data_IF_778407210529
#
_entry.id   IF_778407210529
#
_cell.length_a   1.000
_cell.length_b   1.000
_cell.length_c   1.000
_cell.angle_alpha   90.00
_cell.angle_beta   90.00
_cell.angle_gamma   90.00
#
_symmetry.space_group_name_H-M   'P 1'
#
loop_
_entity.id
_entity.type
_entity.pdbx_description
1 polymer ?
#
# COMPACT_ATOMS: atom_id res chain seq x y z
N UNK A 1 -39.37 -16.33 -51.89
CA UNK A 1 -39.39 -15.67 -53.40
C UNK A 1 -37.70 -14.58 -53.30
N UNK A 2 -37.40 -15.26 -54.35
CA UNK A 2 -36.30 -14.58 -55.06
C UNK A 2 -34.75 -14.55 -54.69
N UNK A 3 -33.95 -14.62 -54.74
CA UNK A 3 -32.55 -14.14 -55.45
C UNK A 3 -32.63 -14.06 -57.13
N UNK A 4 -32.10 -13.56 -57.27
CA UNK A 4 -30.65 -13.55 -57.86
C UNK A 4 -29.74 -12.36 -58.25
N UNK A 5 -28.63 -12.06 -58.26
CA UNK A 5 -28.44 -11.98 -59.77
C UNK A 5 -26.49 -11.54 -58.98
N UNK A 6 -25.00 -12.33 -59.35
CA UNK A 6 -23.53 -11.17 -59.90
C UNK A 6 -24.05 -11.16 -61.19
N UNK A 7 -23.02 -10.52 -61.42
CA UNK A 7 -21.61 -10.14 -62.54
C UNK A 7 -20.38 -9.97 -62.24
N UNK A 8 -19.49 -10.80 -62.72
CA UNK A 8 -18.78 -11.30 -63.74
C UNK A 8 -17.41 -10.24 -63.78
N UNK A 9 -16.58 -11.43 -64.12
CA UNK A 9 -14.87 -10.75 -64.05
C UNK A 9 -14.91 -9.99 -65.04
N UNK A 10 -13.91 -9.09 -65.28
CA UNK A 10 -13.01 -8.71 -66.05
C UNK A 10 -11.51 -8.82 -66.41
N UNK A 11 -11.08 -9.90 -66.89
CA UNK A 11 -9.42 -10.36 -66.92
C UNK A 11 -8.90 -9.32 -68.24
N UNK A 12 -7.95 -8.35 -67.74
CA UNK A 12 -6.79 -7.91 -68.42
C UNK A 12 -5.68 -8.06 -68.24
N UNK A 13 -5.39 -9.20 -69.13
CA UNK A 13 -3.74 -9.55 -69.49
C UNK A 13 -3.10 -8.53 -70.37
N UNK A 14 -1.97 -7.87 -70.02
CA UNK A 14 -0.78 -7.02 -70.88
C UNK A 14 0.71 -7.64 -70.57
N UNK A 15 0.73 -8.24 -71.29
CA UNK A 15 2.53 -8.09 -71.22
C UNK A 15 3.11 -7.05 -71.66
N UNK A 16 4.50 -7.07 -71.25
CA UNK A 16 5.12 -6.69 -72.22
C UNK A 16 6.75 -6.46 -70.87
N UNK A 17 7.88 -7.18 -71.62
CA UNK A 17 8.88 -6.19 -71.89
C UNK A 17 9.98 -6.36 -70.58
N UNK A 18 10.98 -7.67 -70.86
CA UNK A 18 12.13 -6.91 -69.90
C UNK A 18 12.83 -6.11 -70.44
N UNK A 19 13.48 -5.57 -69.33
CA UNK A 19 15.21 -4.93 -69.06
C UNK A 19 15.52 -5.37 -68.26
N UNK A 20 16.73 -6.35 -68.01
CA UNK A 20 17.90 -6.52 -67.25
C UNK A 20 18.81 -5.35 -67.11
N UNK A 21 18.27 -4.59 -66.15
CA UNK A 21 19.54 -3.87 -65.62
C UNK A 21 20.39 -4.45 -64.32
N UNK A 22 21.26 -5.01 -64.38
CA UNK A 22 22.12 -5.66 -63.26
C UNK A 22 22.80 -4.69 -62.71
N UNK A 23 22.01 -3.75 -61.64
CA UNK A 23 22.61 -3.30 -60.13
C UNK A 23 22.96 -4.17 -59.60
N UNK A 24 24.68 -3.97 -59.37
CA UNK A 24 24.97 -4.99 -58.28
C UNK A 24 25.03 -3.90 -57.37
N UNK A 25 23.80 -3.85 -56.51
CA UNK A 25 24.14 -3.01 -55.16
C UNK A 25 24.22 -3.97 -54.14
N UNK A 26 26.00 -3.55 -53.86
CA UNK A 26 26.85 -4.81 -52.97
C UNK A 26 25.30 -4.38 -51.72
N UNK A 27 25.45 -5.42 -51.16
CA UNK A 27 24.54 -5.71 -50.02
C UNK A 27 25.49 -5.65 -49.04
N UNK A 28 25.48 -3.84 -48.27
CA UNK A 28 26.14 -3.70 -47.21
C UNK A 28 25.68 -4.94 -45.82
N UNK A 29 26.59 -5.94 -45.26
CA UNK A 29 25.92 -6.48 -44.32
C UNK A 29 25.82 -5.42 -43.40
N UNK A 30 24.59 -5.37 -42.98
CA UNK A 30 23.72 -4.29 -41.75
C UNK A 30 24.89 -4.77 -40.52
N UNK A 31 25.90 -4.84 -40.32
CA UNK A 31 26.99 -5.35 -38.81
C UNK A 31 25.81 -5.01 -37.90
N UNK A 32 24.65 -5.10 -37.55
CA UNK A 32 23.74 -4.64 -36.23
C UNK A 32 25.26 -5.27 -35.53
N UNK A 33 25.71 -4.25 -34.87
CA UNK A 33 26.32 -3.94 -33.48
C UNK A 33 25.25 -5.23 -32.64
N UNK A 34 26.24 -6.20 -32.08
CA UNK A 34 25.76 -7.02 -30.89
C UNK A 34 25.31 -6.00 -29.44
N UNK A 35 26.82 -5.52 -29.73
CA UNK A 35 26.79 -4.46 -28.45
C UNK A 35 24.91 -3.26 -28.12
N UNK A 36 24.92 -3.34 -29.00
CA UNK A 36 23.68 -2.02 -29.20
C UNK A 36 22.79 -2.75 -29.06
N UNK A 37 22.65 -4.32 -29.32
CA UNK A 37 21.20 -4.65 -28.81
C UNK A 37 21.17 -5.49 -27.43
N UNK A 38 22.50 -5.44 -26.82
CA UNK A 38 22.63 -5.93 -25.61
C UNK A 38 22.76 -4.49 -24.51
N UNK A 39 23.05 -3.37 -25.23
CA UNK A 39 22.65 -2.26 -24.15
C UNK A 39 20.80 -1.45 -24.14
N UNK A 40 20.33 -2.03 -25.40
CA UNK A 40 18.89 -2.10 -24.90
C UNK A 40 18.04 -2.96 -24.41
N UNK A 41 18.90 -4.31 -24.55
CA UNK A 41 18.15 -4.70 -23.61
C UNK A 41 18.34 -4.66 -21.80
N UNK A 42 19.54 -4.34 -21.49
CA UNK A 42 19.79 -3.69 -20.20
C UNK A 42 18.97 -2.81 -19.57
N UNK A 43 19.19 -1.75 -20.80
CA UNK A 43 17.93 -0.64 -20.48
C UNK A 43 16.36 -0.69 -20.14
N UNK A 44 15.73 -2.03 -21.28
CA UNK A 44 14.52 -2.52 -20.74
C UNK A 44 14.53 -2.80 -19.66
N UNK A 45 15.77 -3.71 -19.24
CA UNK A 45 15.62 -4.53 -17.34
C UNK A 45 15.44 -3.67 -16.68
N UNK A 46 16.38 -2.42 -16.40
CA UNK A 46 16.34 -1.63 -15.32
C UNK A 46 15.15 -0.69 -15.38
N UNK A 47 14.71 0.01 -16.38
CA UNK A 47 13.25 0.42 -16.24
C UNK A 47 12.28 -0.96 -15.89
N UNK A 48 12.05 -1.63 -16.22
CA UNK A 48 11.32 -3.10 -15.68
C UNK A 48 11.44 -3.26 -14.42
N UNK A 49 12.87 -3.12 -13.61
CA UNK A 49 12.62 -2.95 -12.43
C UNK A 49 11.84 -1.84 -11.71
N UNK A 50 12.78 -1.12 -12.33
CA UNK A 50 11.96 0.79 -11.74
C UNK A 50 10.19 0.74 -11.49
N UNK A 51 9.92 -0.08 -12.47
CA UNK A 51 8.08 0.16 -12.73
C UNK A 51 7.48 -0.88 -11.98
N UNK A 52 8.53 -1.85 -11.69
CA UNK A 52 8.44 -2.82 -10.87
C UNK A 52 8.25 -2.46 -9.19
N UNK A 53 9.40 -1.43 -8.87
CA UNK A 53 9.30 -0.77 -7.42
C UNK A 53 8.49 0.04 -7.22
N UNK A 54 8.16 0.87 -8.30
CA UNK A 54 6.76 1.74 -8.20
C UNK A 54 5.38 1.56 -8.38
N UNK A 55 5.32 -0.27 -8.75
CA UNK A 55 3.94 -1.03 -8.59
C UNK A 55 4.75 -1.95 -7.24
N UNK A 56 5.13 -1.71 -7.08
CA UNK A 56 5.38 -2.75 -5.38
C UNK A 56 5.43 -1.44 -4.34
N UNK A 57 5.34 -0.65 -4.25
CA UNK A 57 5.17 1.16 -3.40
C UNK A 57 3.75 1.34 -3.69
N UNK A 58 2.91 1.13 -4.53
CA UNK A 58 1.77 1.00 -4.85
C UNK A 58 0.58 0.18 -4.19
N UNK A 59 1.24 -1.35 -4.25
CA UNK A 59 0.79 -2.40 -3.25
C UNK A 59 0.96 -2.42 -1.85
N UNK A 60 2.16 -1.58 -1.27
CA UNK A 60 2.26 -1.88 -0.11
C UNK A 60 1.80 -0.28 0.02
N UNK A 61 1.29 0.89 -0.20
CA UNK A 61 0.11 1.67 0.23
C UNK A 61 -1.10 1.50 0.35
N UNK A 62 -1.40 0.38 -0.56
CA UNK A 62 -2.69 -0.13 -0.76
C UNK A 62 -2.84 -1.03 0.64
N UNK A 63 -1.92 -1.88 0.29
CA UNK A 63 -1.98 -3.27 1.62
C UNK A 63 -1.93 -2.41 2.94
N UNK A 64 -1.49 -1.71 3.51
CA UNK A 64 -1.09 -0.75 4.61
C UNK A 64 -2.68 -0.24 4.50
N UNK A 65 -3.74 0.50 3.73
CA UNK A 65 -4.99 0.96 3.63
C UNK A 65 -5.63 0.08 4.01
N UNK A 66 -5.51 -1.25 3.22
CA UNK A 66 -6.47 -2.55 3.70
C UNK A 66 -6.49 -2.76 5.19
N UNK A 67 -5.06 -2.81 5.45
CA UNK A 67 -5.24 -3.29 6.73
C UNK A 67 -5.99 -2.63 8.03
N UNK A 68 -5.60 -0.88 7.63
CA UNK A 68 -6.16 -0.03 8.73
C UNK A 68 -7.78 -0.10 8.67
N UNK A 69 -8.16 -0.82 7.58
CA UNK A 69 -9.58 -1.01 6.99
C UNK A 69 -10.31 -1.54 7.70
N UNK A 70 -9.95 -3.24 7.58
CA UNK A 70 -9.92 -4.28 8.42
C UNK A 70 -10.29 -3.96 9.68
N UNK A 71 -8.95 -3.33 10.54
CA UNK A 71 -9.48 -3.00 11.66
C UNK A 71 -10.41 -2.34 12.29
N UNK A 72 -11.01 -1.13 11.26
CA UNK A 72 -11.82 -0.11 11.12
C UNK A 72 -13.48 -0.63 11.24
N UNK A 73 -12.93 -1.53 9.90
CA UNK A 73 -14.68 -3.12 9.85
C UNK A 73 -14.56 -3.83 11.41
N UNK A 74 -14.13 -4.31 11.85
CA UNK A 74 -13.53 -5.20 12.91
C UNK A 74 -14.32 -4.68 13.98
N UNK A 75 -13.69 -3.23 14.54
CA UNK A 75 -14.13 -2.13 15.44
C UNK A 75 -16.04 -1.52 15.28
N UNK A 76 -15.84 -1.72 13.97
CA UNK A 76 -17.77 -1.09 13.20
C UNK A 76 -18.66 -2.33 13.81
N UNK A 77 -18.20 -3.83 14.00
CA UNK A 77 -18.76 -5.09 13.51
C UNK A 77 -19.09 -5.33 15.05
N UNK A 78 -18.05 -5.03 16.21
CA UNK A 78 -18.20 -5.10 17.50
C UNK A 78 -18.83 -4.03 18.20
N UNK A 79 -18.91 -2.85 17.49
CA UNK A 79 -19.64 -1.62 17.86
C UNK A 79 -21.50 -1.99 17.80
N UNK A 80 -21.93 -2.17 16.65
CA UNK A 80 -22.92 -2.94 16.08
C UNK A 80 -23.26 -4.24 17.02
N UNK A 81 -23.15 -5.05 17.38
CA UNK A 81 -23.28 -6.39 18.19
C UNK A 81 -23.24 -5.27 19.76
N UNK A 82 -22.89 -4.52 20.27
CA UNK A 82 -23.05 -4.32 21.45
C UNK A 82 -24.26 -3.14 21.35
N UNK A 83 -24.16 -2.43 20.46
CA UNK A 83 -25.73 -1.32 20.16
C UNK A 83 -26.81 -2.29 19.96
N UNK A 84 -26.59 -3.62 18.98
CA UNK A 84 -27.77 -4.24 19.07
C UNK A 84 -28.34 -5.10 20.30
N UNK A 85 -27.25 -5.57 21.16
CA UNK A 85 -27.62 -5.68 22.60
C UNK A 85 -28.34 -4.95 23.41
N UNK A 86 -27.58 -4.24 23.75
CA UNK A 86 -28.90 -2.52 24.39
C UNK A 86 -30.05 -2.10 24.05
N UNK A 87 -29.90 -1.88 22.35
CA UNK A 87 -31.38 -2.26 21.81
C UNK A 87 -32.64 -3.52 22.37
N UNK A 88 -32.01 -4.63 22.40
CA UNK A 88 -33.05 -5.55 23.00
C UNK A 88 -33.01 -5.64 24.17
N UNK A 89 -32.03 -5.64 25.23
CA UNK A 89 -32.41 -5.25 26.60
C UNK A 89 -33.61 -3.78 26.72
N UNK A 90 -33.23 -3.04 26.21
CA UNK A 90 -34.74 -1.50 26.13
C UNK A 90 -35.70 -2.21 25.58
N UNK A 91 -35.71 -2.83 24.49
CA UNK A 91 -37.08 -3.19 23.92
C UNK A 91 -37.76 -4.30 25.36
N UNK A 92 -37.04 -5.50 26.14
CA UNK A 92 -37.31 -6.40 26.57
C UNK A 92 -37.90 -5.74 27.69
N UNK A 93 -37.02 -5.11 28.42
CA UNK A 93 -37.61 -3.37 29.73
C UNK A 93 -39.23 -2.82 29.39
N UNK A 94 -39.33 -2.35 27.92
CA UNK A 94 -40.43 -1.64 27.78
C UNK A 94 -41.84 -2.46 27.25
N UNK A 95 -41.47 -3.75 26.96
CA UNK A 95 -41.92 -4.89 26.67
C UNK A 95 -42.75 -5.59 27.91
N UNK A 96 -41.47 -6.16 28.88
CA UNK A 96 -41.89 -6.36 29.99
C UNK A 96 -43.27 -5.06 30.99
N UNK A 97 -43.39 -4.29 30.57
CA UNK A 97 -44.00 -3.46 31.32
C UNK A 97 -45.18 -2.82 30.95
N UNK A 98 -44.90 -3.10 29.42
CA UNK A 98 -46.63 -3.23 28.60
C UNK A 98 -47.12 -4.42 28.73
N UNK A 99 -46.41 -5.72 28.97
CA UNK A 99 -47.75 -6.54 29.39
C UNK A 99 -47.83 -6.52 30.89
N UNK A 100 -46.98 -5.92 31.70
CA UNK A 100 -47.85 -5.86 32.85
C UNK A 100 -48.95 -5.26 33.01
N UNK A 101 -48.83 -3.73 32.19
CA UNK A 101 -50.66 -2.95 32.50
C UNK A 101 -51.47 -3.33 31.65
N UNK A 102 -50.99 -4.51 30.20
CA UNK A 102 -51.86 -5.25 29.51
C UNK A 102 -52.89 -6.74 30.58
N UNK A 103 -51.85 -6.99 31.26
CA UNK A 103 -52.32 -7.73 32.48
C UNK A 103 -53.34 -6.97 33.90
N UNK A 104 -53.17 -5.91 33.75
CA UNK A 104 -53.92 -5.50 35.28
C UNK A 104 -55.14 -4.66 34.39
N UNK A 105 -55.38 -4.99 33.27
CA UNK A 105 -57.32 -5.34 32.71
C UNK A 105 -56.80 -3.59 31.43
N UNK A 106 -55.84 -3.20 30.96
CA UNK A 106 -55.91 -2.43 30.13
C UNK A 106 -56.47 -0.76 30.25
N UNK A 107 -56.79 -0.63 31.58
CA UNK A 107 -57.57 0.20 31.57
C UNK A 107 -56.34 1.33 32.44
N UNK A 108 -56.89 2.51 31.92
CA UNK A 108 -55.81 3.69 31.60
C UNK A 108 -55.04 4.25 33.25
N UNK A 109 -54.39 3.89 33.66
CA UNK A 109 -54.17 4.46 35.09
C UNK A 109 -54.52 5.76 35.96
N UNK A 110 -54.48 6.73 34.87
CA UNK A 110 -55.07 7.68 34.93
C UNK A 110 -56.74 8.15 35.57
N UNK A 111 -57.62 7.07 34.47
CA UNK A 111 -59.06 6.87 34.92
C UNK A 111 -58.96 6.12 35.92
N UNK A 112 -57.90 4.59 36.48
CA UNK A 112 -58.31 4.16 37.39
C UNK A 112 -57.80 5.64 38.74
N UNK A 113 -56.93 6.07 38.28
CA UNK A 113 -57.09 7.57 39.62
C UNK A 113 -58.21 8.38 39.89
N UNK A 114 -58.68 8.68 38.74
CA UNK A 114 -60.00 9.56 39.00
C UNK A 114 -61.37 8.59 38.93
N UNK A 115 -61.21 7.53 38.99
CA UNK A 115 -62.41 6.88 39.53
C UNK A 115 -62.28 6.43 41.60
N UNK A 116 -61.24 6.43 42.09
CA UNK A 116 -60.64 6.49 43.15
C UNK A 116 -61.44 7.18 44.52
N UNK A 117 -61.97 6.64 45.38
CA UNK A 117 -63.03 6.79 46.73
C UNK A 117 -62.06 7.05 47.65
N UNK A 118 -60.32 7.26 47.37
CA UNK A 118 -59.65 7.60 48.75
C UNK A 118 -58.98 8.95 48.00
N UNK A 119 -59.47 9.97 48.72
CA UNK A 119 -58.64 11.52 48.55
C UNK A 119 -57.44 11.51 49.12
N UNK A 120 -56.88 11.04 50.48
CA UNK A 120 -56.00 11.19 51.37
C UNK A 120 -54.51 10.51 50.75
N UNK A 121 -54.79 9.23 49.30
CA UNK A 121 -53.88 8.94 48.74
C UNK A 121 -53.80 9.28 47.16
N UNK A 122 -54.44 10.47 46.91
CA UNK A 122 -54.89 10.70 45.39
C UNK A 122 -53.61 11.40 45.09
N UNK A 123 -53.42 12.48 45.64
CA UNK A 123 -51.73 13.16 45.15
C UNK A 123 -50.56 12.22 45.60
N UNK A 124 -50.81 11.32 46.56
CA UNK A 124 -49.49 10.52 46.41
C UNK A 124 -49.42 9.15 45.10
N UNK A 125 -50.71 8.90 44.81
CA UNK A 125 -50.32 7.92 43.30
C UNK A 125 -50.79 8.56 42.28
N UNK A 126 -50.97 9.70 42.19
CA UNK A 126 -50.79 10.92 40.79
C UNK A 126 -49.18 11.41 40.66
N UNK A 127 -48.79 11.69 41.40
CA UNK A 127 -46.92 11.51 41.65
C UNK A 127 -46.60 10.38 41.49
N UNK A 128 -46.66 9.49 42.17
CA UNK A 128 -46.25 8.28 41.43
C UNK A 128 -46.24 7.88 39.91
N UNK A 129 -47.85 7.88 39.81
CA UNK A 129 -48.09 7.81 37.90
C UNK A 129 -47.04 8.90 37.19
N UNK A 130 -47.13 10.24 37.49
CA UNK A 130 -46.57 11.17 36.89
C UNK A 130 -44.62 10.46 36.94
N UNK A 131 -44.50 10.09 38.00
CA UNK A 131 -42.86 9.67 37.93
C UNK A 131 -42.86 8.32 36.88
N UNK A 132 -43.78 7.58 36.68
CA UNK A 132 -43.64 6.39 35.89
C UNK A 132 -43.70 6.72 34.74
N UNK A 133 -44.45 7.58 34.01
CA UNK A 133 -44.68 7.94 32.85
C UNK A 133 -43.66 8.86 32.37
N UNK A 134 -42.72 9.43 32.83
CA UNK A 134 -41.77 10.26 32.66
C UNK A 134 -40.61 9.27 32.67
N UNK A 135 -40.75 8.27 33.49
CA UNK A 135 -39.86 7.38 33.46
C UNK A 135 -40.04 6.64 31.59
N UNK A 136 -40.86 6.28 31.20
CA UNK A 136 -41.54 5.45 30.36
C UNK A 136 -40.66 6.39 29.39
N UNK A 137 -41.65 7.62 28.86
CA UNK A 137 -41.16 8.56 28.11
C UNK A 137 -39.66 8.98 27.89
N UNK A 138 -38.80 8.85 28.98
CA UNK A 138 -37.43 8.74 29.03
C UNK A 138 -36.92 7.50 28.07
N UNK A 139 -37.49 6.49 28.69
CA UNK A 139 -37.13 4.98 28.41
C UNK A 139 -37.00 4.88 26.54
N UNK A 140 -38.35 5.59 26.11
CA UNK A 140 -38.72 5.48 24.78
C UNK A 140 -37.44 6.46 23.64
N UNK A 141 -37.47 7.52 24.63
CA UNK A 141 -36.64 8.54 23.81
C UNK A 141 -35.57 8.08 23.89
N UNK A 142 -34.94 7.42 24.72
CA UNK A 142 -33.64 7.10 24.45
C UNK A 142 -33.23 5.52 23.57
N UNK A 143 -34.27 4.78 23.50
CA UNK A 143 -34.50 3.42 22.54
C UNK A 143 -34.66 4.12 21.15
N UNK A 144 -34.92 5.22 20.98
CA UNK A 144 -34.94 5.85 19.73
C UNK A 144 -33.82 6.36 19.22
N UNK A 145 -33.23 7.40 20.68
CA UNK A 145 -31.81 7.53 20.21
C UNK A 145 -30.68 6.78 19.63
N UNK A 146 -30.29 5.76 20.43
CA UNK A 146 -29.50 4.20 19.97
C UNK A 146 -30.23 3.53 18.86
N UNK A 147 -31.42 3.44 18.86
CA UNK A 147 -31.76 3.27 17.23
C UNK A 147 -30.78 3.92 16.13
N UNK A 148 -30.90 5.18 16.48
CA UNK A 148 -30.73 6.40 15.29
C UNK A 148 -29.26 6.07 14.94
N UNK A 149 -28.31 5.94 16.61
CA UNK A 149 -27.29 5.99 16.51
C UNK A 149 -26.46 4.34 15.92
N UNK A 150 -27.07 3.41 16.08
CA UNK A 150 -27.11 2.35 15.21
C UNK A 150 -27.64 1.92 13.77
N UNK A 151 -28.69 2.77 13.28
CA UNK A 151 -28.38 2.86 12.51
C UNK A 151 -27.25 3.98 11.70
N UNK A 152 -26.43 4.96 12.28
CA UNK A 152 -25.40 6.10 11.59
C UNK A 152 -23.85 4.80 12.04
N UNK A 153 -24.05 3.96 12.91
CA UNK A 153 -22.59 3.04 12.69
C UNK A 153 -22.83 2.18 11.67
N UNK A 154 -24.32 1.94 11.00
CA UNK A 154 -24.41 0.49 10.03
C UNK A 154 -24.00 1.29 8.77
N UNK A 155 -24.04 2.55 8.43
CA UNK A 155 -24.20 3.54 7.36
C UNK A 155 -22.65 3.56 7.12
N UNK A 156 -22.10 3.70 8.50
CA UNK A 156 -20.32 3.87 8.36
C UNK A 156 -19.49 2.67 8.08
N UNK A 157 -19.83 1.45 8.69
CA UNK A 157 -19.57 0.26 8.43
C UNK A 157 -19.90 -0.06 7.03
N UNK A 158 -20.44 0.09 6.68
CA UNK A 158 -20.99 -0.11 4.19
C UNK A 158 -20.11 0.88 3.77
N UNK A 159 -19.64 2.15 4.53
CA UNK A 159 -18.87 2.82 3.98
C UNK A 159 -17.17 2.28 4.05
N UNK A 160 -16.86 1.83 5.01
CA UNK A 160 -15.66 1.43 5.27
C UNK A 160 -15.12 0.08 4.84
N UNK A 161 -16.15 -0.87 4.93
CA UNK A 161 -16.60 -1.91 3.75
C UNK A 161 -16.53 -1.72 2.23
N UNK A 162 -16.95 -0.87 1.75
CA UNK A 162 -16.59 -0.28 0.61
C UNK A 162 -15.48 0.12 -0.16
N UNK A 163 -14.45 0.57 1.12
CA UNK A 163 -13.28 1.09 0.75
C UNK A 163 -12.61 0.10 0.71
N UNK A 164 -12.21 -0.78 1.65
CA UNK A 164 -11.71 -1.74 2.19
C UNK A 164 -11.89 -2.79 0.91
N UNK A 165 -13.11 -3.21 0.23
CA UNK A 165 -12.96 -3.77 -1.56
C UNK A 165 -12.55 -3.22 -2.06
N UNK A 166 -12.20 -1.46 -2.23
CA UNK A 166 -11.63 -1.08 -3.01
C UNK A 166 -9.97 -1.44 -3.36
N UNK A 167 -9.53 -1.16 -1.66
CA UNK A 167 -8.39 -1.33 -1.50
C UNK A 167 -7.80 -2.94 -1.86
N UNK A 168 -8.27 -4.08 -1.70
CA UNK A 168 -8.03 -5.07 -1.91
C UNK A 168 -8.12 -5.31 -3.24
N UNK A 169 -8.88 -5.11 -4.38
CA UNK A 169 -8.54 -4.91 -5.89
C UNK A 169 -7.34 -3.94 -6.17
N UNK A 170 -7.33 -3.06 -5.76
CA UNK A 170 -5.86 -2.43 -5.39
C UNK A 170 -4.93 -3.56 -5.51
N UNK A 171 -4.84 -3.50 -4.11
CA UNK A 171 -3.43 -4.33 -3.88
C UNK A 171 -3.43 -5.76 -4.91
N UNK A 172 -4.21 -6.25 -5.34
CA UNK A 172 -4.43 -7.87 -6.23
C UNK A 172 -3.98 -7.02 -7.67
N UNK A 173 -4.46 -5.44 -7.87
CA UNK A 173 -4.12 -5.18 -9.39
C UNK A 173 -2.44 -4.67 -9.22
N UNK A 174 -2.07 -4.34 -8.35
CA UNK A 174 -0.67 -3.98 -8.13
C UNK A 174 0.74 -5.04 -7.75
N UNK A 175 0.05 -6.05 -7.03
CA UNK A 175 0.46 -7.32 -7.02
C UNK A 175 0.80 -8.06 -8.80
N UNK A 176 -0.06 -8.37 -9.36
CA UNK A 176 -0.18 -8.33 -11.20
C UNK A 176 0.60 -7.63 -11.77
N UNK A 177 1.02 -6.41 -11.44
CA UNK A 177 1.79 -5.66 -12.19
C UNK A 177 2.77 -6.09 -11.92
N UNK A 178 3.33 -5.84 -10.51
CA UNK A 178 4.81 -6.40 -10.38
C UNK A 178 5.03 -7.79 -10.54
N UNK A 179 4.60 -8.69 -10.63
CA UNK A 179 4.45 -9.98 -11.15
C UNK A 179 4.69 -10.35 -12.80
N UNK A 180 4.43 -9.33 -13.70
CA UNK A 180 4.21 -9.10 -14.88
C UNK A 180 5.64 -8.91 -15.09
N UNK A 181 5.74 -7.75 -14.82
CA UNK A 181 7.22 -6.83 -14.94
C UNK A 181 8.58 -7.17 -14.51
N UNK A 182 8.23 -8.32 -13.39
CA UNK A 182 9.51 -8.98 -12.74
C UNK A 182 9.51 -10.69 -13.61
N UNK A 183 8.49 -11.00 -14.40
CA UNK A 183 8.90 -12.13 -15.21
C UNK A 183 9.00 -11.82 -16.83
N UNK A 184 9.11 -10.35 -16.83
CA UNK A 184 9.09 -9.62 -18.70
C UNK A 184 11.14 -9.36 -18.08
N UNK A 185 11.28 -9.04 -16.80
CA UNK A 185 12.63 -8.24 -16.95
C UNK A 185 13.75 -9.85 -16.78
N UNK A 186 13.19 -10.99 -16.06
CA UNK A 186 14.00 -12.44 -15.71
C UNK A 186 14.28 -12.86 -17.63
N UNK A 187 12.92 -12.61 -18.06
CA UNK A 187 13.06 -13.28 -19.57
C UNK A 187 13.97 -12.68 -20.48
N UNK A 188 13.85 -11.17 -20.39
CA UNK A 188 14.98 -10.70 -21.44
C UNK A 188 16.33 -11.08 -20.53
N UNK A 189 16.38 -11.17 -19.30
CA UNK A 189 17.66 -11.50 -18.69
C UNK A 189 18.12 -12.66 -19.00
N UNK A 190 17.26 -13.96 -19.11
CA UNK A 190 17.65 -15.47 -19.48
C UNK A 190 18.12 -15.08 -21.16
N UNK A 191 17.75 -13.99 -21.64
CA UNK A 191 18.14 -14.05 -23.26
C UNK A 191 19.67 -13.66 -23.65
N UNK A 192 20.38 -13.17 -22.42
CA UNK A 192 21.31 -12.63 -22.37
C UNK A 192 22.83 -13.66 -22.15
N UNK A 193 23.41 -13.76 -23.02
CA UNK A 193 24.57 -14.83 -22.79
C UNK A 193 25.24 -15.08 -21.55
N UNK A 194 25.91 -15.90 -21.16
CA UNK A 194 26.49 -15.76 -19.69
C UNK A 194 27.79 -14.39 -19.11
N UNK A 195 27.97 -13.83 -20.37
CA UNK A 195 29.43 -12.99 -20.38
C UNK A 195 28.58 -12.07 -20.00
N UNK A 196 27.57 -11.26 -21.00
CA UNK A 196 26.59 -9.93 -20.86
C UNK A 196 25.96 -10.13 -19.66
N UNK A 197 25.35 -11.70 -18.98
CA UNK A 197 24.91 -11.23 -17.95
C UNK A 197 25.60 -10.75 -16.65
N UNK A 198 26.82 -11.25 -16.60
CA UNK A 198 27.93 -11.30 -15.53
C UNK A 198 28.62 -9.46 -15.61
N UNK A 199 28.27 -8.88 -17.32
CA UNK A 199 28.55 -7.76 -17.28
C UNK A 199 27.27 -7.09 -16.53
N UNK A 200 26.40 -7.36 -16.84
CA UNK A 200 24.95 -6.53 -16.30
C UNK A 200 25.39 -6.50 -14.59
N UNK A 201 25.32 -7.38 -14.17
CA UNK A 201 25.56 -7.67 -12.18
C UNK A 201 26.90 -7.13 -12.15
N UNK A 202 27.55 -6.86 -13.07
CA UNK A 202 29.20 -5.68 -12.60
C UNK A 202 28.79 -4.93 -12.52
N UNK A 203 27.64 -4.08 -13.69
CA UNK A 203 27.97 -3.02 -14.15
C UNK A 203 26.55 -2.25 -13.02
N UNK A 204 25.25 -3.26 -12.11
CA UNK A 204 24.50 -2.95 -11.36
C UNK A 204 25.00 -3.18 -9.70
N UNK A 205 26.12 -3.66 -9.84
CA UNK A 205 26.94 -3.13 -8.66
C UNK A 205 27.99 -2.18 -8.43
N UNK A 206 28.58 -1.68 -9.50
CA UNK A 206 29.15 -0.83 -9.92
C UNK A 206 28.30 0.90 -9.94
N UNK A 207 26.85 0.54 -9.77
CA UNK A 207 26.36 2.21 -9.65
C UNK A 207 26.48 2.86 -10.84
N UNK A 208 25.88 2.98 -11.85
CA UNK A 208 26.26 3.52 -12.73
C UNK A 208 27.11 5.09 -12.75
N UNK A 209 27.84 4.71 -13.07
CA UNK A 209 29.49 6.03 -12.91
C UNK A 209 30.25 6.01 -11.89
N UNK A 210 31.35 5.93 -11.93
CA UNK A 210 32.51 6.73 -10.80
C UNK A 210 33.03 5.47 -10.38
N UNK A 211 33.44 4.33 -10.50
CA UNK A 211 34.07 3.39 -9.88
C UNK A 211 34.75 2.71 -10.47
N UNK A 212 36.36 2.29 -11.08
CA UNK A 212 36.65 1.21 -11.88
C UNK A 212 36.64 0.05 -11.02
N UNK A 213 36.91 -0.95 -11.95
CA UNK A 213 36.74 -2.25 -11.37
C UNK A 213 38.07 -2.73 -10.82
N UNK A 214 37.91 -2.23 -9.23
CA UNK A 214 38.33 -2.87 -8.24
C UNK A 214 38.51 -1.32 -6.63
N UNK A 215 37.75 -0.54 -7.32
CA UNK A 215 37.51 0.36 -6.15
C UNK A 215 37.02 0.15 -4.84
N UNK A 216 37.73 -0.53 -4.15
CA UNK A 216 37.08 -1.05 -2.36
C UNK A 216 36.57 0.29 -2.13
N UNK A 217 34.76 -0.17 -1.75
CA UNK A 217 34.04 0.93 -1.02
C UNK A 217 34.67 1.07 -0.03
N UNK A 218 34.69 2.98 0.34
CA UNK A 218 35.15 3.26 1.84
C UNK A 218 34.66 2.52 2.97
N UNK A 219 35.49 1.80 3.97
CA UNK A 219 34.81 1.75 5.33
C UNK A 219 33.65 2.26 5.95
N UNK A 220 32.71 1.74 5.90
CA UNK A 220 31.41 2.37 6.36
C UNK A 220 32.12 3.21 7.39
N UNK A 221 31.01 4.85 7.84
CA UNK A 221 31.97 5.82 8.84
C UNK A 221 31.92 5.05 10.21
N UNK A 222 32.65 5.54 10.43
CA UNK A 222 32.43 5.15 12.05
C UNK A 222 30.86 6.01 12.88
N UNK A 223 30.08 5.30 13.96
CA UNK A 223 29.55 6.02 14.27
C UNK A 223 29.59 6.55 15.50
N UNK A 224 30.02 8.10 15.07
CA UNK A 224 30.40 8.76 16.85
C UNK A 224 28.99 8.69 17.59
N UNK A 225 29.24 9.44 18.46
CA UNK A 225 28.70 9.89 19.78
C UNK A 225 26.88 10.34 19.55
N UNK A 226 26.79 10.37 17.88
CA UNK A 226 25.87 11.00 17.19
C UNK A 226 24.73 10.41 18.12
N UNK A 227 23.28 10.88 17.48
CA UNK A 227 21.89 10.37 17.92
C UNK A 227 21.73 8.51 18.00
N UNK A 228 22.24 7.90 19.30
CA UNK A 228 21.65 6.69 19.83
C UNK A 228 20.59 5.75 18.76
N UNK A 229 19.86 6.02 18.80
CA UNK A 229 18.55 6.12 17.69
C UNK A 229 19.42 5.80 15.97
N UNK A 230 19.91 6.72 15.43
CA UNK A 230 20.23 7.08 14.01
C UNK A 230 21.35 5.42 14.22
N UNK A 231 22.08 5.72 14.83
CA UNK A 231 23.33 4.72 14.77
C UNK A 231 22.73 3.53 14.95
N UNK A 232 21.65 2.77 16.03
CA UNK A 232 21.36 1.74 16.49
C UNK A 232 20.50 1.49 14.17
N UNK A 233 19.81 2.35 14.16
CA UNK A 233 19.39 2.15 12.57
C UNK A 233 20.59 1.96 11.33
N UNK A 234 21.26 2.02 11.63
CA UNK A 234 22.55 1.85 10.56
C UNK A 234 23.02 1.13 11.11
N UNK A 235 23.31 -0.18 12.40
CA UNK A 235 23.89 -0.96 12.54
C UNK A 235 22.65 -1.98 12.08
N UNK A 236 21.33 -1.78 12.44
CA UNK A 236 20.51 -2.75 12.11
C UNK A 236 20.61 -3.28 10.67
N UNK A 237 20.58 -1.94 10.02
CA UNK A 237 20.71 -1.77 8.08
C UNK A 237 22.20 -2.93 8.03
N UNK A 238 23.06 -2.38 8.56
CA UNK A 238 24.60 -3.27 7.98
C UNK A 238 24.00 -4.51 8.69
N UNK A 239 23.51 -4.90 9.49
CA UNK A 239 23.16 -6.85 9.86
C UNK A 239 22.30 -7.24 8.44
N UNK A 240 21.55 -6.86 7.83
CA UNK A 240 20.84 -7.14 6.99
C UNK A 240 21.28 -7.11 6.04
N UNK A 241 22.95 -6.66 5.56
CA UNK A 241 23.81 -6.83 4.22
C UNK A 241 23.65 -8.48 3.37
N UNK A 242 23.39 -8.31 2.35
CA UNK A 242 23.52 -9.62 1.90
C UNK A 242 22.17 -10.80 1.91
N UNK A 243 20.90 -10.10 2.90
CA UNK A 243 20.17 -10.55 2.36
C UNK A 243 19.04 -10.34 1.68
N UNK A 244 18.47 -11.04 1.08
CA UNK A 244 17.38 -11.43 -0.33
C UNK A 244 16.66 -9.56 -0.33
N UNK A 245 16.56 -9.34 -1.84
CA UNK A 245 15.04 -8.49 -1.60
C UNK A 245 14.10 -9.42 -2.04
N UNK A 246 12.88 -9.05 -1.65
CA UNK A 246 11.72 -9.33 -1.65
C UNK A 246 10.74 -8.41 -1.77
N UNK A 247 9.89 -8.34 -2.64
CA UNK A 247 8.78 -7.30 -2.64
C UNK A 247 7.61 -7.54 -1.46
N UNK A 248 7.61 -5.93 -0.78
CA UNK A 248 6.54 -6.45 0.38
C UNK A 248 7.21 -6.92 2.11
N UNK A 249 8.35 -7.34 1.63
CA UNK A 249 8.95 -7.66 2.81
C UNK A 249 9.35 -6.53 3.64
N UNK A 250 9.62 -6.62 5.09
CA UNK A 250 9.95 -5.96 6.35
C UNK A 250 10.69 -6.67 7.12
N UNK A 251 11.42 -8.00 6.25
CA UNK A 251 12.76 -8.64 7.14
C UNK A 251 11.95 -9.49 7.82
N UNK A 252 12.67 -10.41 8.93
CA UNK A 252 14.16 -10.11 8.85
C UNK A 252 14.67 -10.78 7.90
N UNK A 253 14.71 -11.82 7.51
CA UNK A 253 14.95 -12.50 6.32
C UNK A 253 15.31 -12.00 4.69
N UNK A 254 14.27 -11.05 4.70
CA UNK A 254 14.25 -10.74 3.51
C UNK A 254 13.50 -8.97 3.52
N UNK A 255 13.84 -8.35 2.53
CA UNK A 255 13.24 -6.71 2.14
C UNK A 255 13.29 -6.25 1.00
N UNK A 256 12.20 -5.60 1.07
CA UNK A 256 12.12 -4.49 -0.07
C UNK A 256 12.86 -2.63 0.59
N UNK A 257 13.09 -2.40 -0.34
CA UNK A 257 13.59 -0.67 -0.26
C UNK A 257 13.37 -0.31 1.22
N UNK A 258 12.10 0.31 1.40
CA UNK A 258 11.28 0.94 2.84
C UNK A 258 10.76 -0.05 3.30
N UNK A 259 10.73 -1.55 3.30
CA UNK A 259 10.75 -2.28 4.62
C UNK A 259 11.97 -2.26 5.40
N UNK A 260 12.81 -2.50 4.65
CA UNK A 260 14.97 -2.22 4.97
C UNK A 260 14.85 -1.44 6.29
N UNK A 261 14.35 0.02 5.68
CA UNK A 261 14.11 1.10 6.77
C UNK A 261 12.90 0.80 7.64
N UNK A 262 11.88 0.66 7.56
CA UNK A 262 11.21 0.45 8.67
C UNK A 262 11.33 -0.39 9.38
N UNK A 263 11.98 -1.98 9.06
CA UNK A 263 12.96 -2.57 10.18
C UNK A 263 13.98 -1.94 10.79
N UNK A 264 15.18 -1.49 10.52
CA UNK A 264 16.19 -0.82 10.79
C UNK A 264 16.06 0.27 11.69
N UNK A 265 14.71 1.02 11.96
CA UNK A 265 14.54 1.96 12.81
C UNK A 265 13.37 1.54 13.94
N UNK A 266 12.71 0.46 13.49
CA UNK A 266 12.04 -0.24 14.52
C UNK A 266 12.81 -0.95 15.48
N UNK A 267 14.33 -1.30 14.92
CA UNK A 267 15.27 -1.91 16.02
C UNK A 267 15.94 -0.80 17.27
N UNK A 268 16.05 0.45 15.95
CA UNK A 268 16.02 1.69 17.23
C UNK A 268 14.80 2.21 17.86
N UNK A 269 13.83 1.76 18.22
CA UNK A 269 12.97 1.87 18.94
C UNK A 269 12.10 3.26 17.94
N UNK A 270 12.12 3.87 16.76
CA UNK A 270 11.29 4.70 15.76
C UNK A 270 10.66 3.70 15.13
N UNK A 271 9.14 3.70 14.77
CA UNK A 271 8.29 3.68 13.68
C UNK A 271 8.25 4.56 12.23
N UNK A 272 8.43 3.72 11.62
CA UNK A 272 8.61 4.54 10.07
C UNK A 272 7.10 4.54 9.52
N UNK A 273 7.33 4.73 8.40
CA UNK A 273 5.75 4.76 7.45
C UNK A 273 6.35 3.65 6.66
N UNK A 274 5.13 2.63 6.02
CA UNK A 274 5.19 1.35 5.17
C UNK A 274 6.25 2.27 3.85
N UNK A 275 5.57 3.03 3.38
CA UNK A 275 6.11 3.59 1.56
C UNK A 275 7.15 4.22 1.91
N UNK A 276 8.55 4.21 0.85
CA UNK A 276 9.64 5.05 0.49
C UNK A 276 8.86 6.92 0.70
N UNK A 277 7.61 6.97 -0.35
CA UNK A 277 7.05 7.73 -0.23
C UNK A 277 6.54 9.10 1.15
N UNK A 278 6.02 7.83 1.52
CA UNK A 278 5.69 8.55 3.40
C UNK A 278 6.91 8.67 3.90
N UNK A 279 7.89 7.37 4.03
CA UNK A 279 9.35 7.81 4.42
C UNK A 279 9.80 9.36 4.31
N UNK A 280 9.83 9.51 3.09
CA UNK A 280 10.27 11.32 2.72
C UNK A 280 9.93 12.42 3.32
N UNK A 281 8.55 11.89 3.79
CA UNK A 281 8.32 13.17 4.52
C UNK A 281 8.23 13.10 6.48
N UNK A 282 8.47 11.66 6.84
CA UNK A 282 9.08 11.25 8.14
C UNK A 282 9.74 11.95 8.91
N UNK A 283 10.27 13.14 8.76
CA UNK A 283 11.52 13.89 9.20
C UNK A 283 11.95 15.10 8.83
N UNK A 284 12.86 15.98 9.36
CA UNK A 284 13.28 17.25 8.66
C UNK A 284 14.31 16.69 7.47
N UNK A 285 13.79 17.58 6.13
CA UNK A 285 14.44 17.67 5.09
C UNK A 285 16.02 18.35 5.31
N UNK A 286 16.89 17.78 4.99
CA UNK A 286 18.62 18.37 4.81
C UNK A 286 19.35 18.51 3.72
N UNK A 287 19.63 19.30 3.01
CA UNK A 287 20.91 19.54 2.20
C UNK A 287 21.37 17.79 2.29
N UNK A 288 22.18 17.26 0.96
CA UNK A 288 23.07 15.93 1.15
C UNK A 288 24.12 16.63 1.57
N UNK A 289 24.61 17.44 1.64
CA UNK A 289 26.27 18.23 2.31
C UNK A 289 26.04 17.77 3.49
N UNK A 290 25.52 18.05 4.31
CA UNK A 290 24.84 17.59 5.63
C UNK A 290 24.36 16.40 6.21
N UNK A 291 24.28 15.32 5.17
CA UNK A 291 23.64 14.16 5.50
C UNK A 291 24.85 13.43 6.29
N UNK A 292 23.65 12.68 7.35
CA UNK A 292 24.48 12.00 8.86
C UNK A 292 24.15 10.83 8.73
N UNK A 293 24.85 9.46 9.03
CA UNK A 293 24.18 8.38 8.85
C UNK A 293 23.04 7.96 9.80
N UNK A 294 22.10 7.44 8.97
CA UNK A 294 20.68 7.30 10.01
C UNK A 294 19.91 8.53 8.95
N UNK A 295 20.55 9.17 8.52
CA UNK A 295 19.32 10.20 7.31
C UNK A 295 18.91 8.99 6.15
N UNK A 296 17.51 9.29 6.12
CA UNK A 296 16.92 8.34 4.82
C UNK A 296 17.19 9.03 3.61
N UNK A 297 17.62 8.82 2.31
CA UNK A 297 18.03 9.15 1.61
C UNK A 297 16.90 8.70 0.47
N UNK A 298 15.80 9.60 -0.36
CA UNK A 298 15.34 9.05 -1.19
C UNK A 298 15.86 9.54 -2.51
N UNK A 299 14.64 8.68 -3.38
CA UNK A 299 15.72 8.92 -5.03
C UNK A 299 14.38 8.88 -6.02
N UNK A 300 14.54 9.55 -7.03
CA UNK A 300 13.24 9.84 -8.18
C UNK A 300 12.57 11.02 -7.67
N UNK A 301 12.06 11.76 -8.24
CA UNK A 301 10.74 12.54 -8.45
C UNK A 301 9.76 12.21 -7.68
N UNK A 302 9.21 11.02 -7.67
CA UNK A 302 8.00 10.28 -6.60
C UNK A 302 8.37 9.62 -5.67
N UNK A 303 9.51 9.31 -5.35
CA UNK A 303 10.19 9.06 -4.23
C UNK A 303 10.14 7.40 -3.95
N UNK A 304 10.19 6.27 -5.57
CA UNK A 304 9.62 5.38 -5.58
C UNK A 304 10.75 4.82 -4.83
N UNK A 305 12.05 5.06 -4.42
CA UNK A 305 13.24 4.05 -3.68
C UNK A 305 13.75 5.01 -2.77
N UNK A 306 14.08 4.19 -1.67
CA UNK A 306 14.80 4.87 -0.42
C UNK A 306 15.71 4.21 0.15
N UNK A 307 16.81 4.75 0.77
CA UNK A 307 18.10 4.17 1.77
C UNK A 307 17.92 5.07 2.78
N UNK A 308 19.09 4.05 3.59
CA UNK A 308 19.71 4.66 4.71
C UNK A 308 21.16 5.21 4.70
N UNK A 309 21.58 6.51 4.67
CA UNK A 309 22.92 6.62 4.86
C UNK A 309 23.63 6.59 5.82
N UNK A 310 24.44 5.44 5.05
CA UNK A 310 26.18 5.20 6.27
C UNK A 310 26.93 5.98 6.53
N UNK A 311 27.12 6.90 6.01
CA UNK A 311 28.34 7.79 5.98
C UNK A 311 29.17 7.65 4.63
N UNK A 312 30.14 8.54 4.50
CA UNK A 312 31.08 8.55 3.66
C UNK A 312 30.79 8.16 2.03
N UNK A 313 29.53 8.93 1.84
CA UNK A 313 29.17 9.47 0.92
C UNK A 313 28.12 7.84 0.19
N UNK A 314 28.27 7.02 0.90
CA UNK A 314 27.30 5.98 1.07
C UNK A 314 25.57 5.54 1.69
N UNK A 315 24.95 4.74 1.03
CA UNK A 315 23.80 4.23 1.28
C UNK A 315 23.99 2.51 1.81
N UNK A 316 23.32 2.21 2.68
CA UNK A 316 22.45 0.44 2.33
C UNK A 316 20.99 0.98 2.28
N UNK A 317 20.68 -0.25 1.24
CA UNK A 317 19.55 -0.46 0.30
C UNK A 317 19.10 -1.62 -0.22
N UNK A 318 18.08 -1.68 -0.09
CA UNK A 318 17.59 -3.51 -1.07
C UNK A 318 17.44 -2.56 -2.11
N UNK A 319 18.10 -3.08 -3.07
CA UNK A 319 18.09 -2.31 -4.73
C UNK A 319 16.93 -2.73 -5.41
N UNK A 320 16.52 -4.54 -5.89
CA UNK A 320 15.50 -4.47 -6.50
C UNK A 320 15.30 -6.03 -6.55
N UNK A 321 14.44 -6.64 -6.81
CA UNK A 321 14.02 -8.43 -7.17
C UNK A 321 15.08 -8.94 -7.34
N UNK A 322 15.71 -10.01 -7.03
CA UNK A 322 16.97 -10.57 -7.48
C UNK A 322 18.43 -10.40 -7.02
N UNK A 323 18.04 -9.23 -6.54
CA UNK A 323 19.79 -8.30 -5.74
C UNK A 323 18.91 -8.88 -4.28
N UNK A 324 20.66 -8.28 -3.49
CA UNK A 324 20.62 -8.14 -2.04
C UNK A 324 20.86 -6.87 -1.74
N UNK A 325 20.25 -6.74 -0.20
CA UNK A 325 20.52 -5.48 0.52
C UNK A 325 22.34 -5.32 0.37
N UNK A 326 22.76 -4.45 0.29
CA UNK A 326 24.10 -3.61 -0.34
C UNK A 326 23.95 -2.54 0.15
N UNK A 327 25.97 -1.79 0.46
CA UNK A 327 26.20 -0.69 -0.16
C UNK A 327 26.06 -0.08 -1.46
N UNK A 328 25.49 1.20 -1.58
CA UNK A 328 26.26 1.76 -2.93
C UNK A 328 26.31 3.02 -2.85
N UNK A 329 27.00 4.20 -3.79
CA UNK A 329 26.89 5.38 -3.42
C UNK A 329 25.45 6.27 -3.40
N UNK A 330 25.94 7.18 -2.50
CA UNK A 330 24.70 7.87 -2.28
C UNK A 330 24.20 8.62 -3.43
N UNK A 331 24.61 8.97 -5.05
CA UNK A 331 24.36 9.10 -6.02
C UNK A 331 23.90 8.34 -7.05
N UNK A 332 23.85 7.17 -6.83
CA UNK A 332 23.01 5.69 -7.86
C UNK A 332 22.30 6.57 -8.36
N UNK A 333 21.11 6.82 -7.96
CA UNK A 333 19.94 7.47 -8.80
C UNK A 333 19.69 8.96 -8.55
N UNK A 334 18.96 9.68 -9.64
CA UNK A 334 18.67 10.61 -9.98
C UNK A 334 17.75 11.18 -8.58
N UNK A 335 17.31 12.79 -8.15
CA UNK A 335 16.15 13.48 -7.67
C UNK A 335 16.84 13.33 -6.08
N UNK A 336 17.92 13.02 -5.52
CA UNK A 336 18.17 12.82 -4.08
C UNK A 336 17.27 13.96 -3.22
N UNK A 337 16.86 13.11 -2.58
CA UNK A 337 16.08 14.01 -1.11
C UNK A 337 16.90 13.29 0.19
N UNK A 338 17.30 14.29 1.41
CA UNK A 338 17.46 13.34 2.72
C UNK A 338 16.62 13.87 3.47
N UNK A 339 15.99 13.33 4.29
CA UNK A 339 15.56 13.42 5.70
C UNK A 339 15.92 12.67 6.55
N UNK A 340 15.90 13.52 7.77
CA UNK A 340 16.41 13.11 9.38
C UNK A 340 14.97 12.65 10.18
N UNK A 341 14.51 11.13 10.52
CA UNK A 341 13.66 11.08 11.16
C UNK A 341 13.71 11.40 12.83
#
# INVERSE_FOLDING_TARGET
>A
MASPRRPARVTVLTAAAAATAAASLGAIPASADPGAGTEATRAKVDRLYEEAERAAEGYNQADEKADALRHKVGQAQDSLARGQERINRMRGALGSLAGAQYRSGGLDPALVLLLSSDPDSYLDRASALDRVTARQSAALTELQRERRRLDQERAEARTALGELERSRAEVARHKRSVERKLAEARRLLASLTAAERADYERASRSGGRAGGPGEELPPPADLGPGDSRAAAAVLAARSAVGKPYVWGATGPTAFDCSGLMVWSYRQAGISLPRTSAAQRQAGRRVPLSQAQPGDLVTYRGDASHVAIYAGNGQVIHAPYPGARVRYDPVNMMSDVTVTRP
#
